data_IF_104605082920
#
_entry.id   IF_104605082920
#
_cell.length_a   1.000
_cell.length_b   1.000
_cell.length_c   1.000
_cell.angle_alpha   90.00
_cell.angle_beta   90.00
_cell.angle_gamma   90.00
#
_symmetry.space_group_name_H-M   'P 1'
#
loop_
_entity.id
_entity.type
_entity.pdbx_description
1 polymer ?
#
# COMPACT_ATOMS: atom_id res chain seq x y z
N UNK A 1 -27.36 1.84 -48.96
CA UNK A 1 -27.47 1.92 -47.76
C UNK A 1 -25.79 1.25 -46.90
N UNK A 2 -24.90 2.28 -47.39
CA UNK A 2 -23.63 1.60 -47.44
C UNK A 2 -22.89 3.05 -46.45
N UNK A 3 -23.47 3.66 -45.98
CA UNK A 3 -22.89 4.80 -45.21
C UNK A 3 -23.56 4.50 -43.67
N UNK A 4 -22.75 4.58 -42.57
CA UNK A 4 -23.65 5.08 -41.31
C UNK A 4 -23.91 6.47 -41.16
N UNK A 5 -24.90 6.50 -40.90
CA UNK A 5 -26.01 7.97 -40.74
C UNK A 5 -25.50 8.58 -39.24
N UNK A 6 -24.86 7.58 -38.37
CA UNK A 6 -24.64 8.14 -37.01
C UNK A 6 -23.56 8.38 -36.67
N UNK A 7 -22.58 8.60 -37.32
CA UNK A 7 -21.27 8.76 -37.40
C UNK A 7 -20.96 10.38 -36.86
N UNK A 8 -22.03 11.58 -37.17
CA UNK A 8 -21.74 12.60 -36.38
C UNK A 8 -22.44 12.85 -34.92
N UNK A 9 -23.16 11.94 -34.57
CA UNK A 9 -23.26 11.61 -33.46
C UNK A 9 -21.87 10.86 -32.56
N UNK A 10 -21.48 9.86 -33.22
CA UNK A 10 -20.50 9.45 -32.65
C UNK A 10 -19.20 9.84 -32.14
N UNK A 11 -18.80 10.85 -33.42
CA UNK A 11 -18.12 11.79 -33.14
C UNK A 11 -17.86 12.82 -32.11
N UNK A 12 -19.18 13.46 -32.38
CA UNK A 12 -19.60 15.02 -31.04
C UNK A 12 -19.03 14.05 -29.53
N UNK A 13 -19.66 13.06 -29.63
CA UNK A 13 -19.61 12.40 -28.12
C UNK A 13 -18.19 11.61 -27.63
N UNK A 14 -17.39 11.53 -28.83
CA UNK A 14 -16.12 11.30 -28.42
C UNK A 14 -15.19 12.35 -28.27
N UNK A 15 -15.35 13.41 -28.94
CA UNK A 15 -14.46 14.75 -28.68
C UNK A 15 -15.28 15.17 -27.05
N UNK A 16 -15.90 15.04 -27.41
CA UNK A 16 -16.94 15.56 -25.98
C UNK A 16 -16.30 15.05 -24.44
N UNK A 17 -16.36 13.61 -24.76
CA UNK A 17 -15.64 12.78 -23.99
C UNK A 17 -14.32 13.07 -23.64
N UNK A 18 -13.89 13.09 -24.76
CA UNK A 18 -11.79 13.40 -24.34
C UNK A 18 -11.99 15.13 -23.61
N UNK A 19 -12.48 15.88 -24.49
CA UNK A 19 -12.53 17.18 -23.49
C UNK A 19 -12.68 16.81 -22.45
N UNK A 20 -13.93 16.38 -22.01
CA UNK A 20 -14.47 16.56 -20.25
C UNK A 20 -13.59 15.87 -20.25
N UNK A 21 -12.70 14.96 -20.42
CA UNK A 21 -11.54 13.71 -19.06
C UNK A 21 -10.10 14.44 -18.76
N UNK A 22 -10.04 15.73 -19.93
CA UNK A 22 -8.83 16.64 -20.34
C UNK A 22 -8.92 17.55 -19.08
N UNK A 23 -9.94 17.90 -19.01
CA UNK A 23 -10.49 18.84 -17.67
C UNK A 23 -10.65 18.22 -16.77
N UNK A 24 -11.16 17.55 -16.60
CA UNK A 24 -11.66 16.49 -15.08
C UNK A 24 -10.09 16.33 -14.41
N UNK A 25 -9.23 15.46 -15.44
CA UNK A 25 -7.91 15.23 -15.23
C UNK A 25 -6.90 16.42 -14.87
N UNK A 26 -7.41 17.67 -14.92
CA UNK A 26 -6.46 19.10 -14.59
C UNK A 26 -7.07 19.53 -13.36
N UNK A 27 -8.24 19.35 -13.22
CA UNK A 27 -9.03 19.73 -12.10
C UNK A 27 -8.79 18.90 -10.46
N UNK A 28 -8.69 17.44 -11.34
CA UNK A 28 -8.35 16.55 -10.09
C UNK A 28 -6.85 16.58 -9.68
N UNK A 29 -5.77 17.35 -10.40
CA UNK A 29 -4.83 17.68 -10.50
C UNK A 29 -4.30 18.57 -9.27
N UNK A 30 -4.99 19.73 -9.78
CA UNK A 30 -4.75 20.81 -8.90
C UNK A 30 -5.69 20.99 -7.84
N UNK A 31 -6.73 20.66 -7.71
CA UNK A 31 -7.77 21.03 -6.46
C UNK A 31 -7.82 19.65 -5.71
N UNK A 32 -7.12 17.98 -5.75
CA UNK A 32 -6.81 17.15 -4.77
C UNK A 32 -5.38 16.82 -5.04
N UNK A 33 -4.19 16.26 -5.63
CA UNK A 33 -3.34 15.27 -5.86
C UNK A 33 -2.33 16.82 -5.32
N UNK A 34 -2.68 18.27 -6.10
CA UNK A 34 -1.12 18.85 -5.11
C UNK A 34 -1.33 19.25 -3.96
N UNK A 35 -2.44 19.11 -3.54
CA UNK A 35 -2.48 19.43 -1.87
C UNK A 35 -2.49 18.17 -0.87
N UNK A 36 -2.18 16.89 -1.40
CA UNK A 36 -2.11 15.84 -0.54
C UNK A 36 -1.24 16.03 0.34
N UNK A 37 -1.04 15.71 1.53
CA UNK A 37 -0.57 15.89 2.67
C UNK A 37 -0.52 14.27 3.52
N UNK A 38 0.83 14.17 3.78
CA UNK A 38 0.75 12.31 4.36
C UNK A 38 0.75 12.89 5.66
N UNK A 39 0.11 12.08 6.51
CA UNK A 39 0.36 11.56 8.01
C UNK A 39 0.76 10.47 7.98
N UNK A 40 2.36 11.19 8.19
CA UNK A 40 3.38 9.99 8.16
C UNK A 40 3.04 9.02 9.56
N UNK A 41 2.89 9.69 11.00
CA UNK A 41 3.15 8.70 12.10
C UNK A 41 1.75 8.03 12.10
N UNK A 42 0.56 8.24 11.45
CA UNK A 42 -0.49 7.26 11.33
C UNK A 42 -0.56 6.17 10.46
N UNK A 43 0.43 6.54 9.22
CA UNK A 43 0.98 5.07 8.38
C UNK A 43 2.01 4.43 8.89
N UNK A 44 2.89 4.94 9.43
CA UNK A 44 3.35 4.24 10.15
C UNK A 44 3.43 3.28 11.20
N UNK A 45 2.05 3.74 11.71
CA UNK A 45 1.04 2.80 13.39
C UNK A 45 0.53 1.89 12.26
N UNK A 46 -0.39 2.00 11.33
CA UNK A 46 -0.64 1.01 10.30
C UNK A 46 0.25 0.17 10.13
N UNK A 47 1.55 0.72 9.51
CA UNK A 47 2.26 -0.36 8.96
C UNK A 47 2.11 -1.27 9.41
N UNK A 48 2.94 -1.40 11.45
CA UNK A 48 3.58 -1.87 12.13
C UNK A 48 2.27 -2.62 13.14
N UNK A 49 1.21 -2.37 12.70
CA UNK A 49 -0.40 -2.95 13.53
C UNK A 49 -0.76 -4.05 12.08
N UNK A 50 -0.17 -3.98 11.08
CA UNK A 50 -0.53 -4.82 10.16
C UNK A 50 -0.57 -6.44 10.22
N UNK A 51 -0.89 -7.06 10.69
CA UNK A 51 -0.87 -8.46 10.54
C UNK A 51 -0.02 -9.27 9.64
N UNK A 52 -0.09 -8.69 8.25
CA UNK A 52 0.60 -8.65 7.68
C UNK A 52 2.21 -9.22 7.18
N UNK A 53 2.38 -8.00 8.43
CA UNK A 53 4.02 -8.36 8.50
C UNK A 53 4.44 -9.43 8.94
N UNK A 54 3.39 -10.38 9.69
CA UNK A 54 4.15 -11.31 10.18
C UNK A 54 4.84 -12.11 9.31
N UNK A 55 4.36 -11.99 7.73
CA UNK A 55 4.68 -12.89 6.78
C UNK A 55 6.36 -13.18 6.38
N UNK A 56 7.24 -12.17 7.07
CA UNK A 56 8.21 -11.77 7.04
C UNK A 56 9.06 -12.86 8.35
N UNK A 57 8.22 -13.21 9.32
CA UNK A 57 8.64 -14.28 10.10
C UNK A 57 8.57 -15.85 9.93
N UNK A 58 7.96 -15.90 8.67
CA UNK A 58 7.88 -17.56 8.47
C UNK A 58 9.37 -18.15 8.28
N UNK A 59 10.48 -17.56 7.33
CA UNK A 59 11.60 -17.96 7.38
C UNK A 59 12.07 -18.40 8.45
N UNK A 60 11.79 -17.70 9.80
CA UNK A 60 12.70 -18.14 11.03
C UNK A 60 11.91 -18.91 12.40
N UNK A 61 10.82 -18.96 11.97
CA UNK A 61 9.79 -19.24 12.78
C UNK A 61 8.63 -20.58 12.53
N UNK A 62 8.86 -21.05 11.11
CA UNK A 62 7.65 -21.48 10.42
C UNK A 62 6.23 -20.87 10.35
N UNK A 63 5.60 -21.11 9.24
CA UNK A 63 4.38 -20.46 8.96
C UNK A 63 3.19 -20.52 9.54
N UNK A 64 3.31 -21.51 10.61
CA UNK A 64 2.03 -21.86 11.84
C UNK A 64 2.14 -20.85 12.88
N UNK A 65 3.58 -20.68 13.16
CA UNK A 65 3.60 -19.75 14.41
C UNK A 65 3.70 -18.18 14.13
N UNK A 66 4.05 -18.07 12.98
CA UNK A 66 3.64 -16.38 12.67
C UNK A 66 2.38 -16.18 11.94
N UNK A 67 1.30 -17.36 11.42
CA UNK A 67 -0.07 -16.78 11.86
C UNK A 67 -0.31 -16.68 13.00
N UNK A 68 -0.01 -17.79 13.80
CA UNK A 68 -0.80 -17.58 15.38
C UNK A 68 -0.39 -16.60 16.05
N UNK A 69 0.84 -15.72 15.76
CA UNK A 69 1.76 -14.55 16.34
C UNK A 69 0.43 -13.35 15.32
N UNK A 70 0.05 -13.60 14.68
CA UNK A 70 -0.44 -12.86 13.73
C UNK A 70 -1.98 -12.52 13.86
N UNK A 71 -2.67 -13.86 14.43
CA UNK A 71 -3.97 -13.84 15.07
C UNK A 71 -4.48 -13.42 16.61
N UNK A 72 -3.09 -13.42 17.43
CA UNK A 72 -3.07 -13.19 18.84
C UNK A 72 -2.56 -11.46 18.51
N UNK A 73 -1.69 -10.97 17.92
CA UNK A 73 -1.93 -9.31 17.49
C UNK A 73 -3.26 -8.96 17.00
N UNK A 74 -3.58 -9.56 16.36
CA UNK A 74 -5.22 -8.94 15.53
C UNK A 74 -6.11 -8.73 16.99
N UNK A 75 -5.94 -9.69 17.87
CA UNK A 75 -7.49 -10.61 18.82
C UNK A 75 -6.72 -9.35 19.91
N UNK A 76 -5.26 -9.32 20.57
CA UNK A 76 -5.13 -8.42 21.52
C UNK A 76 -5.10 -6.67 21.30
N UNK A 77 -5.29 -6.55 19.91
CA UNK A 77 -4.85 -4.80 19.34
C UNK A 77 -3.53 -4.52 19.42
N UNK A 78 -2.25 -5.54 20.15
CA UNK A 78 -0.91 -5.53 19.97
C UNK A 78 -0.11 -4.92 18.65
N UNK A 79 1.00 -4.53 18.41
CA UNK A 79 1.73 -4.99 17.43
C UNK A 79 1.95 -6.27 17.12
N UNK A 80 2.40 -6.57 15.56
CA UNK A 80 3.34 -7.93 15.72
C UNK A 80 4.35 -8.00 16.31
N UNK A 81 5.37 -7.20 16.57
CA UNK A 81 6.44 -6.65 17.03
C UNK A 81 6.32 -7.40 18.60
N UNK A 82 5.47 -6.68 19.25
CA UNK A 82 5.04 -6.92 20.64
C UNK A 82 5.03 -8.57 20.96
N UNK A 83 4.02 -8.73 20.12
CA UNK A 83 3.71 -10.40 20.18
C UNK A 83 4.78 -10.99 19.85
N UNK A 84 5.51 -11.23 18.67
CA UNK A 84 6.73 -12.08 18.15
C UNK A 84 7.78 -11.83 19.74
N UNK A 85 8.37 -10.52 20.39
CA UNK A 85 9.02 -10.80 20.89
C UNK A 85 8.43 -11.40 22.58
N UNK A 86 7.28 -11.42 22.57
CA UNK A 86 7.10 -12.14 23.95
C UNK A 86 7.04 -14.10 23.08
N UNK A 87 6.70 -14.39 21.95
CA UNK A 87 6.86 -15.89 21.15
C UNK A 87 7.80 -16.12 20.77
N UNK A 88 8.98 -15.75 20.50
CA UNK A 88 9.77 -15.86 19.68
C UNK A 88 11.22 -15.98 20.62
N UNK A 89 12.48 -16.54 20.24
CA UNK A 89 13.90 -16.50 21.48
C UNK A 89 14.28 -15.77 19.95
N UNK A 90 13.66 -14.96 19.36
CA UNK A 90 14.53 -13.81 18.47
C UNK A 90 15.22 -12.52 19.05
N UNK A 91 16.03 -12.07 18.77
CA UNK A 91 16.68 -10.98 19.47
C UNK A 91 15.71 -9.80 18.76
N UNK A 92 15.98 -8.93 20.08
CA UNK A 92 15.23 -7.54 19.75
C UNK A 92 15.67 -7.00 18.37
N UNK A 93 17.17 -6.84 18.37
CA UNK A 93 17.33 -6.50 16.90
C UNK A 93 16.92 -6.76 15.96
N UNK A 94 17.02 -8.22 15.95
CA UNK A 94 16.58 -8.79 14.89
C UNK A 94 15.49 -9.07 14.12
N UNK A 95 14.39 -9.22 15.03
CA UNK A 95 12.97 -8.14 15.12
C UNK A 95 12.97 -6.99 14.44
N UNK A 96 13.16 -5.78 15.23
CA UNK A 96 12.84 -4.87 14.74
C UNK A 96 13.44 -5.20 13.12
N UNK A 97 14.65 -5.73 13.04
CA UNK A 97 15.30 -5.47 11.07
C UNK A 97 14.50 -6.42 10.10
N UNK A 98 14.03 -7.64 11.14
CA UNK A 98 12.45 -8.87 9.46
C UNK A 98 11.09 -7.99 9.75
N UNK A 99 11.08 -7.18 10.67
CA UNK A 99 10.14 -6.47 10.96
C UNK A 99 9.92 -4.69 10.98
N UNK A 100 10.83 -4.15 9.67
CA UNK A 100 10.95 -3.23 9.09
C UNK A 100 9.96 -2.77 8.24
N UNK A 101 8.79 -1.98 8.27
CA UNK A 101 7.43 -2.03 7.19
C UNK A 101 8.42 -1.56 6.00
N UNK A 102 9.36 -0.12 5.79
CA UNK A 102 10.00 -0.10 4.75
C UNK A 102 10.75 -0.93 4.14
N UNK A 103 11.83 -1.85 4.82
CA UNK A 103 12.45 -2.93 4.08
C UNK A 103 11.88 -3.65 3.79
N UNK A 104 10.53 -4.28 3.96
CA UNK A 104 9.67 -4.75 3.61
C UNK A 104 8.99 -4.48 2.57
N UNK A 105 8.55 -3.36 2.52
CA UNK A 105 7.97 -2.52 1.18
C UNK A 105 8.79 -2.89 -0.18
N UNK A 106 9.85 -2.08 0.25
CA UNK A 106 11.25 -2.23 -0.66
C UNK A 106 11.50 -3.61 -1.49
N UNK A 107 11.49 -4.71 -0.29
CA UNK A 107 11.64 -5.83 -1.67
C UNK A 107 11.08 -6.40 -2.40
N UNK A 108 9.76 -5.69 -2.20
CA UNK A 108 8.69 -6.13 -3.59
C UNK A 108 9.23 -5.99 -4.95
N UNK A 109 10.33 -4.95 -5.26
CA UNK A 109 10.49 -4.75 -5.98
C UNK A 109 9.99 -3.65 -7.08
N UNK A 110 9.30 -2.51 -6.25
CA UNK A 110 7.99 -1.86 -6.35
C UNK A 110 9.26 -0.47 -6.50
N UNK A 111 8.78 -0.12 -8.10
CA UNK A 111 9.47 1.45 -8.98
C UNK A 111 9.35 2.61 -7.89
N UNK A 112 9.40 3.01 -6.46
CA UNK A 112 9.88 4.04 -5.60
C UNK A 112 11.44 4.67 -6.02
N UNK A 113 11.29 4.99 -7.09
CA UNK A 113 12.78 5.99 -7.41
C UNK A 113 13.00 7.00 -6.13
N UNK A 114 13.87 6.46 -5.68
CA UNK A 114 14.75 7.74 -5.04
C UNK A 114 14.59 8.68 -5.24
N UNK A 115 13.60 9.76 -4.55
CA UNK A 115 14.37 11.05 -4.97
C UNK A 115 15.92 10.97 -4.15
N UNK A 116 16.33 11.10 -4.57
CA UNK A 116 17.56 11.96 -4.20
C UNK A 116 17.54 13.47 -4.34
N UNK A 117 17.49 14.12 -2.87
CA UNK A 117 17.54 15.35 -2.89
C UNK A 117 19.42 15.82 -2.92
#
# INVERSE_FOLDING_TARGET
>A
MQLNAFDPVMVHELLTGMALLTHAMETFRVNCVEGIEINADLGRSYAQSSPSISAALNHYIGYEHAADIAAEAVHTGRTVREVAGERTDLPAEQLDEILDPIRLARGLGQTCRERQE
#
